data_IF_380236683552
#
_entry.id   IF_380236683552
#
_cell.length_a   1.000
_cell.length_b   1.000
_cell.length_c   1.000
_cell.angle_alpha   90.00
_cell.angle_beta   90.00
_cell.angle_gamma   90.00
#
_symmetry.space_group_name_H-M   'P 1'
#
loop_
_entity.id
_entity.type
_entity.pdbx_description
1 polymer ?
#
# COMPACT_ATOMS: atom_id res chain seq x y z
N UNK A 1 -6.62 -7.65 9.94
CA UNK A 1 -6.41 -6.29 9.63
C UNK A 1 -5.87 -5.47 10.53
N UNK A 2 -3.99 -5.05 10.64
CA UNK A 2 -3.95 -4.38 11.56
C UNK A 2 -4.35 -2.88 11.80
N UNK A 3 -5.27 -2.26 13.09
CA UNK A 3 -5.68 -0.74 12.64
C UNK A 3 -4.95 -0.04 12.02
N UNK A 4 -3.32 0.05 11.84
CA UNK A 4 -3.32 1.22 11.21
C UNK A 4 -3.01 1.68 9.96
N UNK A 5 -3.72 0.33 8.78
CA UNK A 5 -3.65 0.12 7.92
C UNK A 5 -4.73 0.90 6.98
N UNK A 6 -5.99 0.24 8.06
CA UNK A 6 -7.56 1.15 7.76
C UNK A 6 -7.63 2.94 8.42
N UNK A 7 -6.42 2.97 8.75
CA UNK A 7 -6.51 4.58 9.30
C UNK A 7 -6.10 5.37 7.79
N UNK A 8 -4.55 4.84 6.97
CA UNK A 8 -4.44 5.67 5.78
C UNK A 8 -5.68 5.97 4.82
N UNK A 9 -6.27 5.11 4.78
CA UNK A 9 -7.13 4.29 3.67
C UNK A 9 -8.53 5.29 4.16
N UNK A 10 -8.80 5.26 5.52
CA UNK A 10 -10.03 5.76 6.60
C UNK A 10 -9.48 7.46 6.16
N UNK A 11 -8.41 7.84 6.28
CA UNK A 11 -7.93 9.30 6.47
C UNK A 11 -8.37 9.65 5.19
N UNK A 12 -7.49 9.14 3.94
CA UNK A 12 -8.16 9.90 2.33
C UNK A 12 -9.82 10.09 1.69
N UNK A 13 -10.09 8.64 2.75
CA UNK A 13 -11.40 9.19 2.46
C UNK A 13 -12.28 10.01 3.14
N UNK A 14 -11.95 10.37 4.14
CA UNK A 14 -12.55 11.04 5.61
C UNK A 14 -11.89 12.76 4.53
N UNK A 15 -10.65 13.10 4.37
CA UNK A 15 -10.42 13.99 3.35
C UNK A 15 -10.81 14.31 1.84
N UNK A 16 -11.22 13.28 1.33
CA UNK A 16 -12.49 13.51 -0.01
C UNK A 16 -13.44 13.82 0.27
N UNK A 17 -14.11 13.25 1.45
CA UNK A 17 -15.86 13.42 2.17
C UNK A 17 -15.76 14.96 2.34
N UNK A 18 -14.59 15.61 2.95
CA UNK A 18 -14.31 17.24 3.03
C UNK A 18 -13.94 18.20 2.43
N UNK A 19 -13.46 17.48 1.31
CA UNK A 19 -13.42 18.52 0.11
C UNK A 19 -14.51 17.99 -0.81
N UNK A 20 -15.25 17.60 -1.06
CA UNK A 20 -16.42 17.44 -1.41
C UNK A 20 -17.34 18.01 -1.20
N UNK A 21 -17.59 18.18 0.46
CA UNK A 21 -18.56 19.08 1.30
C UNK A 21 -18.08 20.36 1.13
N UNK A 22 -17.21 20.89 1.42
CA UNK A 22 -16.29 22.33 0.74
C UNK A 22 -17.03 22.66 -0.56
N UNK A 23 -16.84 22.16 -1.07
CA UNK A 23 -16.84 22.18 -3.04
C UNK A 23 -18.52 22.41 -3.15
N UNK A 24 -19.60 21.72 -2.19
CA UNK A 24 -20.81 21.36 -2.21
C UNK A 24 -21.48 20.99 -3.93
N UNK A 25 -20.10 20.04 -4.38
CA UNK A 25 -20.24 19.23 -6.03
C UNK A 25 -20.43 18.14 -5.56
N UNK A 26 -21.43 17.00 -5.46
CA UNK A 26 -21.94 16.00 -5.08
C UNK A 26 -21.59 15.17 -6.56
N UNK A 27 -21.82 15.75 -7.24
CA UNK A 27 -21.25 15.18 -8.81
C UNK A 27 -20.88 13.60 -9.14
N UNK A 28 -21.45 12.47 -9.75
CA UNK A 28 -20.58 11.39 -9.71
C UNK A 28 -19.20 11.41 -10.63
N UNK A 29 -18.74 12.55 -11.23
CA UNK A 29 -17.28 12.64 -11.81
C UNK A 29 -16.50 13.20 -10.52
N UNK A 30 -17.01 13.92 -10.35
CA UNK A 30 -16.17 14.68 -8.68
C UNK A 30 -15.89 13.82 -7.95
N UNK A 31 -16.74 13.00 -7.66
CA UNK A 31 -17.09 11.58 -6.87
C UNK A 31 -15.55 10.36 -7.67
N UNK A 32 -15.88 10.38 -8.29
CA UNK A 32 -15.01 9.03 -9.31
C UNK A 32 -13.59 9.81 -9.40
N UNK A 33 -13.15 11.51 -9.58
CA UNK A 33 -12.13 11.44 -10.13
C UNK A 33 -11.22 12.14 -8.63
N UNK A 34 -12.20 12.42 -7.39
CA UNK A 34 -11.38 12.21 -6.36
C UNK A 34 -10.91 11.27 -5.66
N UNK A 35 -12.35 10.08 -5.99
CA UNK A 35 -11.63 8.45 -5.77
C UNK A 35 -9.83 8.02 -5.89
N UNK A 36 -9.93 8.42 -7.47
CA UNK A 36 -8.90 7.96 -8.50
C UNK A 36 -7.32 8.87 -7.87
N UNK A 37 -8.01 10.22 -7.72
CA UNK A 37 -6.50 10.86 -7.21
C UNK A 37 -6.50 10.98 -5.54
N UNK A 38 -6.90 10.48 -5.17
CA UNK A 38 -6.96 10.50 -3.06
C UNK A 38 -6.88 9.58 -2.59
N UNK A 39 -8.11 7.89 -3.19
CA UNK A 39 -8.15 7.64 -2.25
C UNK A 39 -7.38 5.76 -3.09
N UNK A 40 -7.40 6.32 -4.10
CA UNK A 40 -6.99 4.80 -5.11
C UNK A 40 -5.48 4.78 -4.89
N UNK A 41 -4.42 5.58 -4.88
CA UNK A 41 -3.15 5.24 -4.29
C UNK A 41 -2.67 4.85 -2.87
N UNK A 42 -3.61 5.65 -1.96
CA UNK A 42 -3.44 5.21 -0.42
C UNK A 42 -3.76 3.27 -0.43
N UNK A 43 -4.80 3.50 -1.31
CA UNK A 43 -5.32 2.10 -1.02
C UNK A 43 -4.47 1.04 -1.84
N UNK A 44 -4.14 1.65 -2.92
CA UNK A 44 -2.65 0.46 -3.49
C UNK A 44 -1.87 -0.19 -2.92
N UNK A 45 -1.22 1.47 -2.11
CA UNK A 45 0.16 0.96 -1.35
C UNK A 45 -0.21 0.48 -0.55
N UNK A 46 -1.53 0.20 0.46
CA UNK A 46 -1.60 -0.40 1.53
C UNK A 46 -2.07 -2.01 1.00
N UNK A 47 -2.12 -2.26 -0.14
CA UNK A 47 -2.89 -3.64 -0.88
C UNK A 47 -1.41 -4.03 -1.21
N UNK A 48 -0.69 -3.38 -1.55
CA UNK A 48 0.74 -3.72 -2.21
C UNK A 48 1.64 -4.48 -0.76
N UNK A 49 1.95 -3.26 0.41
CA UNK A 49 2.45 -3.50 1.46
C UNK A 49 2.04 -4.94 2.36
N UNK A 50 0.64 -5.19 2.10
CA UNK A 50 -0.01 -6.66 2.78
C UNK A 50 0.66 -7.82 1.79
N UNK A 51 0.17 -7.76 0.57
CA UNK A 51 0.63 -8.54 -0.20
C UNK A 51 2.04 -8.92 -0.09
N UNK A 52 2.79 -8.17 -0.15
CA UNK A 52 4.77 -8.63 0.00
C UNK A 52 4.44 -8.77 1.56
N UNK A 53 4.24 -8.45 2.65
CA UNK A 53 4.30 -9.08 3.79
C UNK A 53 3.61 -11.10 3.38
N UNK A 54 2.52 -11.02 2.75
CA UNK A 54 1.97 -12.48 2.71
C UNK A 54 2.63 -13.25 2.03
N UNK A 55 3.11 -12.60 0.59
CA UNK A 55 4.47 -13.20 0.21
C UNK A 55 5.06 -13.94 0.58
N UNK A 56 5.86 -12.90 1.27
CA UNK A 56 7.33 -12.85 2.28
C UNK A 56 7.20 -14.14 3.74
N UNK A 57 5.79 -14.43 3.95
CA UNK A 57 5.45 -15.17 4.78
C UNK A 57 4.99 -16.71 4.49
N UNK A 58 4.46 -16.37 3.78
CA UNK A 58 3.83 -18.08 3.03
C UNK A 58 4.99 -18.59 1.96
N UNK A 59 5.70 -17.77 0.99
CA UNK A 59 6.32 -18.48 0.14
C UNK A 59 7.97 -18.34 0.48
N UNK A 60 8.32 -17.55 1.57
CA UNK A 60 9.55 -17.43 2.27
C UNK A 60 10.31 -16.57 1.64
N UNK A 61 11.86 -16.25 1.70
CA UNK A 61 12.32 -14.82 1.25
C UNK A 61 12.55 -14.97 -0.13
N UNK A 62 12.37 -13.97 -0.91
CA UNK A 62 12.82 -13.41 -2.41
C UNK A 62 12.97 -12.53 -2.82
N UNK A 63 13.23 -12.01 -4.14
CA UNK A 63 13.80 -11.05 -4.43
C UNK A 63 12.49 -10.21 -5.40
N UNK A 64 13.13 -8.88 -5.15
CA UNK A 64 12.11 -7.64 -5.04
C UNK A 64 11.45 -7.78 -7.26
N UNK A 65 11.77 -8.84 -7.96
CA UNK A 65 11.60 -8.89 -8.97
C UNK A 65 10.63 -9.88 -8.68
N UNK A 66 10.44 -10.81 -8.34
CA UNK A 66 9.48 -11.81 -7.83
C UNK A 66 8.26 -11.11 -7.25
N UNK A 67 8.47 -10.52 -6.03
CA UNK A 67 7.23 -9.02 -5.39
C UNK A 67 7.01 -8.51 -6.68
N UNK A 68 7.28 -8.05 -7.52
CA UNK A 68 6.71 -7.38 -8.40
C UNK A 68 5.72 -8.06 -9.83
N UNK A 69 6.18 -8.96 -9.80
CA UNK A 69 5.00 -10.00 -10.50
C UNK A 69 3.96 -10.59 -9.83
N UNK A 70 4.04 -10.96 -8.52
CA UNK A 70 3.19 -11.29 -7.57
C UNK A 70 2.11 -10.38 -7.30
N UNK A 71 2.74 -8.77 -6.71
CA UNK A 71 1.84 -7.98 -6.76
C UNK A 71 1.57 -6.96 -7.26
N UNK A 72 1.65 -7.12 -9.16
CA UNK A 72 1.35 -6.09 -9.77
C UNK A 72 2.11 -4.19 -10.15
N UNK A 73 3.23 -4.47 -8.59
CA UNK A 73 3.58 -3.67 -8.33
C UNK A 73 4.78 -2.85 -9.40
N UNK A 74 4.87 -2.29 -9.68
CA UNK A 74 6.28 -1.40 -9.84
C UNK A 74 7.67 -1.46 -9.42
N UNK A 75 8.39 -1.79 -10.16
CA UNK A 75 9.87 -2.04 -8.90
C UNK A 75 9.87 -0.36 -8.31
N UNK A 76 9.58 0.92 -7.83
CA UNK A 76 10.08 1.84 -7.67
C UNK A 76 8.57 1.52 -6.60
N UNK A 77 7.62 1.44 -6.77
CA UNK A 77 6.42 1.28 -5.99
C UNK A 77 7.09 0.44 -4.69
N UNK A 78 7.63 -1.29 -4.98
CA UNK A 78 7.83 -2.31 -4.10
C UNK A 78 8.91 -1.95 -3.63
N UNK A 79 9.79 -1.10 -4.18
CA UNK A 79 11.09 -0.71 -3.33
C UNK A 79 10.70 -0.31 -2.42
N UNK A 80 10.36 1.03 -2.20
CA UNK A 80 9.54 2.08 -1.53
C UNK A 80 8.93 1.35 -0.26
N UNK A 81 8.56 0.39 -0.73
CA UNK A 81 7.26 -0.13 0.46
C UNK A 81 8.23 -0.79 1.18
N UNK A 82 9.06 -1.89 0.66
CA UNK A 82 9.53 -2.92 1.02
C UNK A 82 11.31 -2.20 1.74
N UNK A 83 11.46 -0.83 1.84
CA UNK A 83 12.24 -0.44 2.48
C UNK A 83 11.18 0.61 4.09
N UNK A 84 10.20 0.77 3.64
CA UNK A 84 9.15 0.65 4.55
C UNK A 84 8.66 0.11 5.51
N UNK A 85 8.75 -1.32 5.06
CA UNK A 85 8.23 -2.04 5.87
C UNK A 85 9.76 -2.58 6.78
N UNK A 86 10.90 -2.69 6.16
CA UNK A 86 12.03 -2.19 6.53
C UNK A 86 12.25 -1.67 7.97
N UNK A 87 12.45 -0.50 7.75
CA UNK A 87 12.18 0.63 8.55
C UNK A 87 11.13 0.18 10.10
N UNK A 88 9.67 -0.39 9.41
CA UNK A 88 8.81 -0.74 11.03
C UNK A 88 9.71 -2.19 11.26
N UNK A 89 10.67 -3.08 10.91
CA UNK A 89 11.25 -4.61 11.23
C UNK A 89 9.85 -5.32 10.94
N UNK A 90 9.56 -4.76 9.59
CA UNK A 90 8.76 -5.99 9.30
C UNK A 90 9.19 -7.10 8.35
N UNK A 91 10.18 -6.53 7.86
CA UNK A 91 11.03 -7.69 6.85
C UNK A 91 12.52 -6.93 7.33
N UNK A 92 13.36 -7.88 6.32
CA UNK A 92 15.03 -7.78 6.15
C UNK A 92 15.29 -7.81 4.83
N UNK A 93 16.44 -7.39 4.76
CA UNK A 93 16.98 -7.63 3.55
C UNK A 93 18.37 -8.08 3.64
N UNK A 94 18.82 -9.40 2.92
CA UNK A 94 19.72 -9.87 3.07
C UNK A 94 20.46 -10.27 1.41
N UNK A 95 21.48 -9.07 1.05
CA UNK A 95 22.18 -8.77 -0.18
C UNK A 95 20.72 -8.90 -1.00
N UNK A 96 20.61 -9.55 -2.07
CA UNK A 96 19.19 -9.10 -2.77
C UNK A 96 18.10 -10.06 -2.73
N UNK A 97 17.93 -10.40 -1.60
CA UNK A 97 16.66 -11.39 -1.32
C UNK A 97 16.10 -10.56 0.45
N UNK A 98 14.78 -10.40 0.05
CA UNK A 98 14.07 -9.74 0.93
C UNK A 98 13.45 -11.35 2.07
N UNK A 99 13.41 -11.01 3.60
CA UNK A 99 12.79 -11.86 4.08
C UNK A 99 11.62 -11.29 5.02
N UNK A 100 10.68 -11.99 5.03
CA UNK A 100 9.95 -11.72 5.91
C UNK A 100 10.19 -11.91 7.36
N UNK A 101 9.64 -11.35 8.73
CA UNK A 101 9.63 -11.38 9.83
C UNK A 101 8.93 -11.73 10.29
N UNK A 102 8.46 -13.19 10.10
CA UNK A 102 7.32 -13.63 11.46
C UNK A 102 8.01 -13.94 12.76
N UNK A 103 7.30 -13.07 13.68
CA UNK A 103 7.01 -12.91 15.08
C UNK A 103 6.59 -14.46 15.37
#
# INVERSE_FOLDING_TARGET
>A
IKAVSALKVRTALGKLAKDIHKSNNYSTQVISEGVAKKVYPAFRKERLAQEIQLCLAEQGPCESAVLCEKTGGTKEEIKKILETLSRKGLVREKGSIWHGISN
#
